data_IF_882093160394
#
_entry.id   IF_882093160394
#
_cell.length_a   1.000
_cell.length_b   1.000
_cell.length_c   1.000
_cell.angle_alpha   90.00
_cell.angle_beta   90.00
_cell.angle_gamma   90.00
#
_symmetry.space_group_name_H-M   'P 1'
#
loop_
_entity.id
_entity.type
_entity.pdbx_description
1 polymer ?
#
# COMPACT_ATOMS: atom_id res chain seq x y z
N UNK A 1 -7.75 0.62 26.64
CA UNK A 1 -8.61 -0.02 26.31
C UNK A 1 -7.63 -0.87 24.90
N UNK A 2 -6.93 -2.27 25.21
CA UNK A 2 -6.95 -3.18 24.00
C UNK A 2 -5.01 -3.19 23.36
N UNK A 3 -4.78 -4.01 22.88
CA UNK A 3 -3.34 -4.37 23.05
C UNK A 3 -2.67 -5.01 21.57
N UNK A 4 -1.92 -5.96 21.13
CA UNK A 4 -0.57 -5.39 20.45
C UNK A 4 -0.90 -5.29 19.02
N UNK A 5 0.29 -4.82 18.55
CA UNK A 5 0.24 -5.02 17.19
C UNK A 5 -0.79 -4.94 15.83
N UNK A 6 0.06 -3.83 14.87
CA UNK A 6 -0.67 -4.00 12.98
C UNK A 6 -1.07 -3.18 12.97
N UNK A 7 -0.07 -2.80 11.08
CA UNK A 7 -0.65 -1.47 10.46
C UNK A 7 -2.21 -1.15 10.51
N UNK A 8 -2.01 0.09 10.75
CA UNK A 8 -3.41 1.13 10.35
C UNK A 8 -3.23 1.28 8.88
N UNK A 9 -4.89 0.47 8.21
CA UNK A 9 -4.50 0.61 6.68
C UNK A 9 -5.08 2.05 6.23
N UNK A 10 -4.90 2.07 4.68
CA UNK A 10 -4.60 3.45 4.64
C UNK A 10 -6.03 3.85 4.57
N UNK A 11 -6.60 5.16 5.39
CA UNK A 11 -7.73 5.76 5.50
C UNK A 11 -7.90 6.58 4.69
N UNK A 12 -8.82 6.81 4.04
CA UNK A 12 -9.49 8.09 3.27
C UNK A 12 -9.70 9.42 4.06
N UNK A 13 -8.73 10.62 3.93
CA UNK A 13 -8.67 11.22 4.82
C UNK A 13 -10.24 12.24 4.68
N UNK A 14 -10.58 12.03 5.73
CA UNK A 14 -12.06 12.41 5.85
C UNK A 14 -12.11 13.38 7.13
N UNK A 15 -13.41 13.46 7.26
CA UNK A 15 -13.88 14.33 8.67
C UNK A 15 -14.44 12.83 9.51
N UNK A 16 -14.49 12.06 9.29
CA UNK A 16 -15.22 10.72 10.22
C UNK A 16 -13.87 9.78 10.16
N UNK A 17 -12.83 9.85 9.49
CA UNK A 17 -11.68 8.77 9.70
C UNK A 17 -10.52 9.34 9.57
N UNK A 18 -10.53 10.58 10.01
CA UNK A 18 -8.97 11.44 10.42
C UNK A 18 -9.52 12.86 10.77
N UNK A 19 -10.52 12.99 11.61
CA UNK A 19 -11.07 14.36 12.35
C UNK A 19 -10.14 15.67 12.53
N UNK A 20 -9.36 15.22 12.43
CA UNK A 20 -8.33 16.37 13.24
C UNK A 20 -7.32 16.78 11.34
N UNK A 21 -7.24 16.41 10.64
CA UNK A 21 -6.93 16.66 9.64
C UNK A 21 -7.05 18.07 9.00
N UNK A 22 -6.07 18.87 8.48
CA UNK A 22 -6.85 19.82 8.14
C UNK A 22 -6.42 19.87 6.70
N UNK A 23 -7.93 20.09 6.21
CA UNK A 23 -8.38 19.56 4.52
C UNK A 23 -7.68 20.75 3.67
N UNK A 24 -7.40 21.93 4.28
CA UNK A 24 -6.78 23.04 3.33
C UNK A 24 -5.61 22.67 3.21
N UNK A 25 -4.31 21.67 3.61
CA UNK A 25 -3.73 21.28 3.86
C UNK A 25 -3.31 19.97 2.94
N UNK A 26 -4.52 19.08 2.69
CA UNK A 26 -4.23 17.61 2.06
C UNK A 26 -4.88 18.40 0.57
N UNK A 27 -5.39 19.17 0.54
CA UNK A 27 -6.20 19.39 -1.03
C UNK A 27 -4.42 20.32 -1.64
N UNK A 28 -4.02 20.92 -0.95
CA UNK A 28 -2.25 21.55 -1.56
C UNK A 28 -1.35 20.27 -1.59
N UNK A 29 -1.28 19.59 -0.77
CA UNK A 29 -0.81 18.41 -1.04
C UNK A 29 -1.15 17.29 -2.12
N UNK A 30 -2.35 17.29 -2.15
CA UNK A 30 -2.62 16.47 -3.44
C UNK A 30 -2.45 17.35 -4.95
N UNK A 31 -1.82 18.93 -4.69
CA UNK A 31 -1.96 19.43 -5.83
C UNK A 31 -0.15 19.61 -6.35
N UNK A 32 0.63 18.67 -5.32
CA UNK A 32 2.01 18.72 -5.01
C UNK A 32 2.64 17.79 -6.41
N UNK A 33 2.66 18.63 -7.61
CA UNK A 33 3.40 18.15 -8.87
C UNK A 33 4.82 18.67 -9.87
N UNK A 34 5.60 17.45 -10.09
CA UNK A 34 7.05 17.76 -10.36
C UNK A 34 7.33 18.91 -11.31
N UNK A 35 7.88 20.07 -11.14
CA UNK A 35 8.30 20.98 -10.93
C UNK A 35 7.43 22.26 -11.54
N UNK A 36 6.21 21.68 -10.85
CA UNK A 36 5.17 22.61 -11.06
C UNK A 36 4.60 23.65 -9.59
N UNK A 37 4.54 22.50 -8.32
CA UNK A 37 4.27 22.98 -7.08
C UNK A 37 5.01 22.29 -6.75
N UNK A 38 5.32 22.69 -5.24
CA UNK A 38 6.45 22.08 -4.32
C UNK A 38 5.31 21.26 -3.51
N UNK A 39 6.43 20.35 -3.13
CA UNK A 39 6.32 19.25 -2.16
C UNK A 39 5.38 20.12 -0.96
N UNK A 40 4.35 19.47 -0.40
CA UNK A 40 4.00 20.19 0.39
C UNK A 40 3.62 19.45 2.05
N UNK A 41 3.45 19.45 3.11
CA UNK A 41 3.35 18.93 4.02
C UNK A 41 1.97 19.18 4.49
N UNK A 42 1.22 17.55 4.58
CA UNK A 42 -0.16 17.45 5.01
C UNK A 42 -0.06 17.75 6.99
N UNK A 43 -1.19 18.74 7.20
CA UNK A 43 -1.25 19.06 8.90
C UNK A 43 -2.64 18.14 9.41
N UNK A 44 -2.24 18.54 10.62
CA UNK A 44 -3.34 18.28 11.39
C UNK A 44 -3.43 19.21 12.86
N UNK A 45 -4.65 19.12 13.52
CA UNK A 45 -5.03 19.70 14.54
C UNK A 45 -4.45 18.92 15.58
N UNK A 46 -3.55 19.02 16.83
CA UNK A 46 -3.42 18.42 17.70
C UNK A 46 -4.66 18.84 19.34
N UNK A 47 -4.46 18.19 19.80
CA UNK A 47 -5.71 18.47 20.96
C UNK A 47 -5.60 19.51 21.87
N UNK A 48 -4.90 20.46 21.80
CA UNK A 48 -4.26 21.75 22.14
C UNK A 48 -4.96 22.75 21.47
N UNK A 49 -5.39 22.52 20.20
CA UNK A 49 -5.88 23.35 18.45
C UNK A 49 -4.64 23.71 17.90
N UNK A 50 -2.94 23.24 18.39
CA UNK A 50 -2.02 23.67 17.43
C UNK A 50 -1.91 22.86 16.07
N UNK A 51 -1.56 23.85 15.16
CA UNK A 51 -1.23 22.66 13.86
C UNK A 51 -0.57 22.17 13.89
N UNK A 52 -0.11 21.18 13.51
CA UNK A 52 1.29 19.85 13.88
C UNK A 52 1.17 19.02 12.45
N UNK A 53 2.14 18.96 12.20
CA UNK A 53 2.31 18.16 10.52
C UNK A 53 1.58 17.03 11.02
N UNK A 54 1.26 16.30 9.89
CA UNK A 54 0.27 14.84 9.85
C UNK A 54 1.12 13.59 9.67
N UNK A 55 2.03 13.40 11.12
CA UNK A 55 2.66 12.33 11.22
C UNK A 55 1.77 11.15 11.98
N UNK A 56 1.60 10.08 10.97
CA UNK A 56 1.22 8.89 11.55
C UNK A 56 2.13 8.26 12.79
N UNK A 57 1.60 7.79 13.87
CA UNK A 57 2.40 7.28 15.25
C UNK A 57 3.58 6.21 14.84
N UNK A 58 3.50 5.93 13.32
CA UNK A 58 4.28 4.67 13.11
C UNK A 58 6.16 5.71 12.34
N UNK A 59 5.76 6.69 12.35
CA UNK A 59 7.07 7.46 11.87
C UNK A 59 7.93 7.72 12.72
N UNK A 60 7.61 7.94 14.05
CA UNK A 60 8.39 8.12 15.08
C UNK A 60 9.04 6.87 15.81
N UNK A 61 8.77 5.91 15.15
CA UNK A 61 9.42 4.49 15.81
C UNK A 61 10.74 4.62 15.13
N UNK A 62 10.66 4.43 12.99
CA UNK A 62 11.93 4.66 12.34
C UNK A 62 12.87 5.34 12.46
N UNK A 63 12.59 6.93 12.58
CA UNK A 63 14.11 7.28 12.61
C UNK A 63 14.75 6.82 13.98
N UNK A 64 14.19 6.42 15.46
CA UNK A 64 14.90 5.75 16.25
C UNK A 64 15.44 4.47 15.79
N UNK A 65 15.16 3.90 14.72
CA UNK A 65 15.88 2.55 14.01
C UNK A 65 16.23 2.41 12.98
N UNK A 66 16.87 3.77 12.47
CA UNK A 66 17.93 3.72 11.35
C UNK A 66 17.39 2.81 9.91
N UNK A 67 16.24 2.11 9.91
CA UNK A 67 16.13 1.35 8.66
C UNK A 67 14.99 2.01 8.20
N UNK A 68 15.44 3.27 7.10
CA UNK A 68 14.66 3.45 5.55
C UNK A 68 15.92 3.88 4.60
N UNK A 69 15.07 3.10 3.61
CA UNK A 69 15.69 3.52 2.23
C UNK A 69 15.23 4.67 1.54
N UNK A 70 15.60 6.14 2.03
CA UNK A 70 15.29 6.87 1.64
C UNK A 70 15.85 7.21 0.39
N UNK A 71 15.05 6.94 -0.96
CA UNK A 71 15.43 7.88 -2.46
C UNK A 71 15.17 9.64 -1.93
N UNK A 72 15.99 10.02 -1.67
CA UNK A 72 16.20 11.63 -1.56
C UNK A 72 16.15 12.21 -2.91
N UNK A 73 15.74 13.26 -3.22
CA UNK A 73 15.61 14.73 -4.45
C UNK A 73 17.10 15.22 -4.17
N UNK A 74 17.63 15.47 -5.42
CA UNK A 74 18.61 17.13 -5.40
C UNK A 74 18.45 18.04 -5.02
N UNK A 75 17.03 18.51 -4.09
CA UNK A 75 16.61 19.27 -3.54
C UNK A 75 16.71 19.08 -1.70
N UNK A 76 17.07 18.08 -1.77
CA UNK A 76 16.87 17.30 -0.02
C UNK A 76 15.22 17.18 0.65
N UNK A 77 14.36 17.37 -0.14
CA UNK A 77 13.04 16.83 0.60
C UNK A 77 13.20 15.58 0.83
N UNK A 78 12.47 14.82 1.67
CA UNK A 78 11.98 13.46 2.09
C UNK A 78 11.10 13.10 1.75
N UNK A 79 11.13 11.98 1.05
CA UNK A 79 10.25 11.07 0.16
C UNK A 79 9.38 9.79 1.04
N UNK A 80 8.52 9.60 1.59
CA UNK A 80 7.82 8.77 2.10
C UNK A 80 6.82 7.68 0.72
N UNK A 81 7.64 5.94 1.09
CA UNK A 81 6.69 5.13 0.20
C UNK A 81 6.44 4.37 1.27
N UNK A 82 5.74 3.35 1.14
CA UNK A 82 5.50 1.80 1.63
C UNK A 82 6.37 0.75 0.99
N UNK A 83 7.26 0.28 1.39
CA UNK A 83 7.53 -1.10 0.23
C UNK A 83 7.38 -1.78 0.91
N UNK A 84 6.93 -2.67 -0.54
CA UNK A 84 5.59 -3.53 -0.21
C UNK A 84 5.69 -4.96 -1.41
N UNK A 85 5.65 -6.08 -1.22
CA UNK A 85 5.64 -7.04 -2.29
C UNK A 85 4.39 -7.09 -2.85
N UNK A 86 4.39 -7.27 -4.06
CA UNK A 86 2.83 -7.45 -5.19
C UNK A 86 2.87 -9.20 -4.98
N UNK A 87 1.71 -9.61 -5.10
CA UNK A 87 1.81 -10.87 -4.90
C UNK A 87 0.49 -11.10 -5.66
N UNK A 88 0.11 -12.21 -6.62
CA UNK A 88 -0.99 -11.90 -7.40
C UNK A 88 -0.85 -13.49 -7.69
N UNK A 89 -2.23 -13.49 -6.64
CA UNK A 89 -2.41 -14.66 -5.87
C UNK A 89 -3.07 -15.45 -7.04
N UNK A 90 -4.08 -14.92 -8.11
CA UNK A 90 -4.31 -15.25 -9.26
C UNK A 90 -4.62 -13.91 -10.43
N UNK A 91 -4.82 -14.61 -11.03
CA UNK A 91 -4.53 -13.42 -12.65
C UNK A 91 -5.95 -14.04 -13.25
N UNK A 92 -6.31 -15.31 -12.77
CA UNK A 92 -8.07 -15.50 -13.25
C UNK A 92 -8.86 -14.78 -12.72
N UNK A 93 -10.04 -14.22 -13.84
CA UNK A 93 -11.10 -13.62 -13.63
C UNK A 93 -12.33 -13.69 -14.32
N UNK A 94 -13.13 -13.72 -13.62
CA UNK A 94 -15.01 -13.97 -14.24
C UNK A 94 -14.98 -13.21 -15.39
N UNK A 95 -14.85 -11.61 -14.83
CA UNK A 95 -14.98 -10.50 -15.94
C UNK A 95 -14.12 -9.87 -16.37
N UNK A 96 -14.16 -9.60 -18.03
CA UNK A 96 -13.35 -9.41 -18.81
C UNK A 96 -13.58 -7.57 -18.93
N UNK A 97 -12.74 -7.20 -17.97
CA UNK A 97 -12.55 -5.38 -17.80
C UNK A 97 -11.32 -5.32 -19.27
N UNK A 98 -12.08 -4.27 -20.31
CA UNK A 98 -10.59 -3.94 -21.59
C UNK A 98 -10.00 -3.07 -21.00
N UNK A 99 -9.79 -2.59 -19.75
CA UNK A 99 -8.90 -1.82 -19.44
C UNK A 99 -7.49 -2.64 -18.44
N UNK A 100 -8.32 -3.66 -18.12
CA UNK A 100 -7.46 -4.45 -17.27
C UNK A 100 -6.57 -5.68 -17.51
N UNK A 101 -5.23 -5.27 -17.19
CA UNK A 101 -3.93 -5.53 -17.68
C UNK A 101 -3.52 -6.95 -17.01
N UNK A 102 -4.24 -6.78 -15.57
CA UNK A 102 -4.47 -7.97 -14.76
C UNK A 102 -4.22 -9.11 -15.06
N UNK A 103 -5.61 -9.38 -15.36
CA UNK A 103 -6.57 -10.24 -16.06
C UNK A 103 -5.49 -10.96 -16.91
N UNK A 104 -5.56 -12.78 -16.94
CA UNK A 104 -5.04 -12.89 -17.92
C UNK A 104 -5.54 -14.59 -18.22
N UNK A 105 -6.58 -15.08 -19.19
CA UNK A 105 -7.09 -16.01 -19.53
C UNK A 105 -6.07 -17.19 -18.51
N UNK A 106 -6.70 -18.20 -17.88
CA UNK A 106 -5.36 -19.46 -17.68
C UNK A 106 -5.44 -20.16 -18.53
N UNK A 107 -4.00 -20.58 -18.82
CA UNK A 107 -3.12 -21.83 -19.44
C UNK A 107 -3.48 -23.03 -19.15
N UNK A 108 -4.22 -23.49 -20.32
CA UNK A 108 -4.62 -24.93 -19.81
C UNK A 108 -3.35 -26.29 -19.45
N UNK A 109 -3.98 -26.90 -18.71
CA UNK A 109 -3.00 -27.52 -17.07
C UNK A 109 -1.94 -26.74 -16.71
N UNK A 110 -2.23 -25.75 -16.33
CA UNK A 110 -1.40 -24.59 -15.25
C UNK A 110 -2.36 -24.43 -14.05
N UNK A 111 -2.09 -24.26 -13.15
CA UNK A 111 -2.49 -23.54 -11.68
C UNK A 111 -2.56 -22.19 -11.79
N UNK A 112 -4.11 -21.95 -11.40
CA UNK A 112 -4.56 -20.53 -11.61
C UNK A 112 -4.19 -19.88 -10.16
N UNK A 113 -4.03 -21.00 -8.84
CA UNK A 113 -3.66 -20.09 -7.65
C UNK A 113 -1.94 -20.33 -7.75
N UNK A 114 -1.75 -19.20 -6.85
CA UNK A 114 -0.53 -18.70 -6.30
C UNK A 114 -0.13 -20.62 -5.23
N UNK A 115 0.80 -21.50 -4.79
CA UNK A 115 0.80 -21.84 -3.73
C UNK A 115 1.51 -21.05 -2.62
N UNK A 116 1.24 -21.51 -1.63
CA UNK A 116 1.85 -20.87 -0.22
C UNK A 116 2.87 -21.23 -0.03
N UNK A 117 4.11 -22.14 -0.80
CA UNK A 117 5.08 -21.76 -0.88
C UNK A 117 5.88 -20.91 -1.72
N UNK A 118 4.72 -20.49 -3.08
CA UNK A 118 5.50 -19.17 -3.74
C UNK A 118 5.17 -18.12 -3.00
N UNK A 119 4.24 -18.01 -2.28
CA UNK A 119 3.69 -16.60 -1.57
C UNK A 119 4.67 -16.56 -0.45
N UNK A 120 5.41 -17.41 0.41
CA UNK A 120 6.41 -16.98 1.12
C UNK A 120 7.53 -17.01 0.73
N UNK A 121 7.64 -17.59 -0.61
CA UNK A 121 9.30 -17.34 -1.24
C UNK A 121 8.96 -15.90 -1.51
N UNK A 122 7.64 -15.51 -1.99
CA UNK A 122 7.87 -14.06 -2.91
C UNK A 122 8.59 -12.75 -1.55
N UNK A 123 7.49 -13.15 -0.28
CA UNK A 123 7.54 -12.52 0.95
C UNK A 123 8.86 -12.30 1.87
N UNK A 124 9.58 -13.72 1.31
CA UNK A 124 11.12 -13.52 2.02
C UNK A 124 11.76 -13.16 1.34
N UNK A 125 12.11 -12.98 -0.19
CA UNK A 125 12.55 -12.18 -1.01
C UNK A 125 12.83 -10.67 -0.86
N UNK A 126 11.04 -10.54 -0.41
CA UNK A 126 10.43 -9.35 -0.24
C UNK A 126 11.45 -8.46 1.32
N UNK A 127 11.34 -9.21 2.33
CA UNK A 127 11.93 -9.00 3.23
C UNK A 127 13.14 -8.43 3.07
N UNK A 128 14.42 -9.11 2.56
CA UNK A 128 15.59 -9.30 2.44
C UNK A 128 16.13 -8.10 1.86
N UNK A 129 15.23 -7.28 0.75
CA UNK A 129 15.19 -6.55 -0.02
C UNK A 129 14.47 -5.13 1.41
N UNK A 130 13.98 -5.11 2.31
CA UNK A 130 13.61 -4.37 3.39
C UNK A 130 11.84 -3.93 2.35
N UNK A 131 11.16 -4.99 2.25
CA UNK A 131 9.66 -4.96 2.19
C UNK A 131 9.17 -5.13 3.80
N UNK A 132 8.36 -4.62 4.05
CA UNK A 132 7.50 -4.85 5.66
C UNK A 132 5.84 -4.65 5.04
N UNK A 133 5.50 -5.00 3.75
CA UNK A 133 4.16 -5.07 2.88
C UNK A 133 4.12 -5.79 2.34
N UNK A 134 2.61 -6.28 2.25
CA UNK A 134 2.55 -7.38 1.36
C UNK A 134 0.97 -7.19 0.84
N UNK A 135 0.91 -6.65 -0.60
CA UNK A 135 -0.09 -6.25 -1.65
C UNK A 135 -0.49 -7.97 -2.24
N UNK A 136 -1.69 -8.24 -1.78
CA UNK A 136 -2.44 -9.28 -2.59
C UNK A 136 -3.68 -8.86 -3.56
N UNK A 137 -3.12 -10.10 -4.96
CA UNK A 137 -3.85 -9.11 -5.59
C UNK A 137 -4.71 -10.65 -6.18
N UNK A 138 -5.77 -10.32 -6.65
CA UNK A 138 -7.07 -11.00 -6.92
C UNK A 138 -7.47 -10.95 -8.31
N UNK A 139 -7.91 -11.74 -8.86
CA UNK A 139 -9.38 -11.61 -10.28
C UNK A 139 -10.75 -12.01 -9.46
N UNK A 140 -11.72 -11.67 -9.95
CA UNK A 140 -13.27 -12.08 -8.89
C UNK A 140 -13.85 -13.38 -9.26
N UNK A 141 -13.73 -13.90 -9.06
CA UNK A 141 -14.61 -15.13 -8.98
C UNK A 141 -14.45 -15.67 -10.05
N UNK A 142 -13.02 -16.18 -10.43
CA UNK A 142 -12.62 -17.11 -11.56
C UNK A 142 -13.24 -18.93 -11.41
N UNK A 143 -13.79 -19.13 -10.47
CA UNK A 143 -14.27 -20.68 -9.80
C UNK A 143 -15.53 -20.81 -10.69
N UNK A 144 -16.28 -19.72 -11.04
CA UNK A 144 -17.77 -19.40 -12.15
C UNK A 144 -17.62 -20.05 -13.21
N UNK A 145 -16.23 -19.72 -14.04
CA UNK A 145 -16.33 -19.71 -15.21
C UNK A 145 -14.89 -20.85 -15.79
N UNK A 146 -14.09 -21.33 -14.94
CA UNK A 146 -12.72 -21.49 -14.85
C UNK A 146 -13.10 -23.28 -13.97
N UNK A 147 -12.70 -24.48 -14.48
CA UNK A 147 -12.83 -25.63 -14.20
C UNK A 147 -11.39 -25.57 -13.10
N UNK A 148 -11.65 -25.13 -11.89
CA UNK A 148 -10.28 -24.61 -10.50
C UNK A 148 -10.22 -26.49 -10.60
N UNK A 149 -9.29 -27.42 -10.17
CA UNK A 149 -8.70 -28.02 -9.30
C UNK A 149 -7.95 -27.41 -8.25
N UNK A 150 -8.80 -27.14 -7.63
CA UNK A 150 -8.43 -26.73 -5.82
C UNK A 150 -6.60 -27.53 -5.86
N UNK A 151 -5.81 -26.84 -5.18
CA UNK A 151 -4.76 -27.41 -4.77
C UNK A 151 -4.63 -27.74 -3.46
N UNK A 152 -4.11 -28.78 -2.74
CA UNK A 152 -3.87 -28.75 -1.51
C UNK A 152 -3.12 -28.02 -0.97
#
# INVERSE_FOLDING_TARGET
FAHPERHEPPRCLNYLTSPYVVIWSAVTASCAFLGLFQAQELMAEDRHGDMVPYHTPFQVRLEASGVIGTRQWIDSNVITFSPKVFIPLTRACRDFCGYCMFSLPPKSGRKIHMTTEEIVGITSKGEEVGCNEALFTLGDKPELIYLITMNE
#
